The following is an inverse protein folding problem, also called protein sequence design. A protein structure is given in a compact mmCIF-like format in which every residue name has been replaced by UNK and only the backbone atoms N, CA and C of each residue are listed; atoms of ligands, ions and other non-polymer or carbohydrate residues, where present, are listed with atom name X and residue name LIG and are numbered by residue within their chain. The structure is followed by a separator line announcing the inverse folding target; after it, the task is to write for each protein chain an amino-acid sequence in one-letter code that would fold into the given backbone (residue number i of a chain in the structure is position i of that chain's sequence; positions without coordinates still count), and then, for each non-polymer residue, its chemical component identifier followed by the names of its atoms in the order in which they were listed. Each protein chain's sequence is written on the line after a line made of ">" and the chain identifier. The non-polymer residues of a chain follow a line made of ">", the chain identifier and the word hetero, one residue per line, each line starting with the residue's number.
data_IF_277151888107
#
_entry.id   IF_277151888107
#
_cell.length_a   1.000
_cell.length_b   1.000
_cell.length_c   1.000
_cell.angle_alpha   90.00
_cell.angle_beta   90.00
_cell.angle_gamma   90.00
#
_symmetry.space_group_name_H-M   'P 1'
#
loop_
_entity.id
_entity.type
_entity.pdbx_description
1 polymer ?
#
# COMPACT_ATOMS: atom_id res chain seq x y z
N UNK A 1 15.89 0.58 2.71
CA UNK A 1 15.22 -0.21 3.61
C UNK A 1 14.26 -0.61 2.22
N UNK A 2 13.48 -1.80 2.45
CA UNK A 2 12.17 -1.86 2.17
C UNK A 2 10.97 -1.75 2.65
N UNK A 3 9.60 -1.11 1.93
CA UNK A 3 9.01 0.03 2.26
C UNK A 3 7.71 -0.98 1.89
N UNK A 4 6.88 -1.27 3.05
CA UNK A 4 5.70 -2.17 2.81
C UNK A 4 4.36 -1.23 2.81
N UNK A 5 3.13 -1.42 2.16
CA UNK A 5 1.72 -0.94 2.12
C UNK A 5 1.26 -1.67 1.60
N UNK A 6 0.21 -1.88 2.30
CA UNK A 6 -1.11 -2.87 2.13
C UNK A 6 -2.40 -2.09 1.44
N UNK A 7 -2.32 -1.67 0.58
CA UNK A 7 -3.89 -1.00 -0.14
C UNK A 7 -5.05 -2.28 0.04
N UNK A 8 -6.63 -1.82 0.70
CA UNK A 8 -8.05 -2.38 0.87
C UNK A 8 -8.52 -1.46 0.53
N UNK A 9 -9.54 -1.97 0.46
CA UNK A 9 -11.06 -1.19 -0.45
C UNK A 9 -11.93 -1.74 -1.53
N UNK A 10 -12.93 -1.23 -1.89
CA UNK A 10 -13.95 -1.81 -2.86
C UNK A 10 -13.23 -1.96 -4.13
N UNK A 11 -13.57 -2.89 -4.95
CA UNK A 11 -13.46 -2.84 -6.08
C UNK A 11 -13.76 -1.53 -7.08
N UNK A 12 -13.18 -0.50 -6.81
CA UNK A 12 -13.81 0.67 -7.74
C UNK A 12 -12.91 1.38 -8.49
N UNK A 13 -13.58 2.32 -9.04
CA UNK A 13 -12.32 3.65 -9.51
C UNK A 13 -11.22 4.58 -8.08
N UNK A 14 -11.87 4.53 -7.00
CA UNK A 14 -11.14 4.91 -5.88
C UNK A 14 -10.14 3.97 -5.59
N UNK A 15 -10.10 2.87 -5.58
CA UNK A 15 -9.20 1.88 -5.36
C UNK A 15 -7.74 1.63 -6.78
N UNK A 16 -8.42 1.78 -8.06
CA UNK A 16 -7.59 1.60 -8.87
C UNK A 16 -6.75 3.16 -8.94
N UNK A 17 -7.18 4.57 -8.36
CA UNK A 17 -6.83 5.70 -8.41
C UNK A 17 -5.77 5.49 -6.96
N UNK A 18 -5.86 5.03 -5.94
CA UNK A 18 -4.95 4.79 -5.14
C UNK A 18 -3.80 4.12 -5.26
N UNK A 19 -4.01 3.01 -5.89
CA UNK A 19 -2.53 2.10 -6.32
C UNK A 19 -2.08 2.93 -7.65
N UNK A 20 -2.69 3.68 -8.43
CA UNK A 20 -1.93 4.37 -9.61
C UNK A 20 -1.26 5.16 -8.91
N UNK A 21 -1.73 6.11 -7.87
CA UNK A 21 -1.29 7.40 -7.26
C UNK A 21 0.37 6.44 -6.48
N UNK A 22 0.23 5.63 -5.77
CA UNK A 22 1.32 4.63 -5.06
C UNK A 22 2.79 4.00 -5.64
N UNK A 23 2.12 3.85 -7.58
CA UNK A 23 2.59 3.48 -8.43
C UNK A 23 3.67 4.73 -8.81
N UNK A 24 3.06 5.89 -9.24
CA UNK A 24 3.77 7.19 -9.43
C UNK A 24 4.76 7.32 -8.02
N UNK A 25 4.43 7.28 -7.31
CA UNK A 25 5.08 8.17 -6.20
C UNK A 25 6.20 6.58 -6.25
N UNK A 26 6.68 5.78 -7.01
CA UNK A 26 7.54 5.25 -6.85
C UNK A 26 7.44 3.57 -6.38
N UNK A 27 6.36 3.54 -5.96
CA UNK A 27 6.06 1.71 -5.61
C UNK A 27 6.29 0.84 -6.55
N UNK A 28 6.59 -0.51 -6.37
CA UNK A 28 5.96 -1.67 -7.31
C UNK A 28 4.86 -2.08 -6.49
N UNK A 29 4.53 -3.65 -7.72
CA UNK A 29 2.99 -4.30 -7.05
C UNK A 29 4.12 -5.26 -6.64
N UNK A 30 3.60 -5.77 -5.43
CA UNK A 30 3.96 -7.09 -4.88
C UNK A 30 2.97 -8.31 -5.23
N UNK A 31 3.22 -9.08 -6.05
CA UNK A 31 2.78 -10.12 -6.18
C UNK A 31 0.81 -10.06 -6.68
N UNK A 32 0.35 -10.58 -6.85
CA UNK A 32 -1.04 -10.41 -7.51
C UNK A 32 -2.09 -10.00 -6.34
N UNK A 33 -3.51 -9.06 -6.61
CA UNK A 33 -4.14 -8.65 -5.78
C UNK A 33 -4.85 -9.92 -5.49
N UNK A 34 -5.30 -9.94 -3.87
CA UNK A 34 -6.01 -10.47 -3.21
C UNK A 34 -7.86 -9.98 -3.56
N UNK A 35 -8.59 -11.27 -3.55
CA UNK A 35 -10.01 -10.85 -3.68
C UNK A 35 -10.84 -11.18 -2.27
N UNK A 36 -11.82 -10.50 -1.99
CA UNK A 36 -12.61 -11.09 -1.04
C UNK A 36 -13.99 -10.72 -1.36
N UNK A 37 -15.60 -11.34 -1.14
CA UNK A 37 -16.52 -10.98 -1.16
C UNK A 37 -17.09 -10.49 0.27
N UNK A 38 -17.46 -9.34 0.64
CA UNK A 38 -17.93 -9.27 2.22
C UNK A 38 -19.69 -9.26 2.61
N UNK A 39 -20.49 -9.96 1.24
CA UNK A 39 -21.87 -10.06 1.56
C UNK A 39 -22.13 -8.69 0.36
N UNK A 40 -21.78 -7.62 0.26
CA UNK A 40 -21.87 -6.39 -0.07
C UNK A 40 -21.53 -5.89 -1.29
N UNK A 41 -20.19 -5.73 -1.35
CA UNK A 41 -19.08 -5.38 -2.02
C UNK A 41 -18.18 -6.90 -2.45
N UNK A 42 -17.01 -6.49 -3.27
CA UNK A 42 -15.98 -7.38 -3.69
C UNK A 42 -14.88 -6.32 -2.91
N UNK A 43 -13.95 -6.85 -2.33
CA UNK A 43 -12.88 -6.05 -1.30
C UNK A 43 -11.80 -6.85 -2.25
N UNK A 44 -10.94 -5.40 -2.09
CA UNK A 44 -10.00 -5.65 -3.11
C UNK A 44 -8.11 -5.42 -2.35
N UNK A 45 -7.16 -6.23 -2.15
CA UNK A 45 -6.08 -5.74 -1.27
C UNK A 45 -4.90 -5.85 -2.89
N UNK A 46 -4.12 -4.79 -2.19
CA UNK A 46 -2.78 -4.66 -2.84
C UNK A 46 -1.59 -4.48 -2.28
N UNK A 47 -0.60 -5.72 -2.37
CA UNK A 47 0.43 -5.27 -1.50
C UNK A 47 1.84 -4.02 -2.54
N UNK A 48 2.80 -3.58 -2.45
CA UNK A 48 2.82 -2.88 -2.82
C UNK A 48 4.47 -2.91 -1.80
N UNK A 49 5.28 -2.33 -2.64
CA UNK A 49 6.28 -2.65 -2.03
C UNK A 49 7.52 -1.35 -2.85
N UNK A 50 8.07 -0.51 -1.81
CA UNK A 50 9.50 0.55 -2.79
C UNK A 50 10.34 0.54 -1.70
N UNK A 51 11.46 0.40 -2.53
CA UNK A 51 12.90 0.36 -2.45
C UNK A 51 13.29 2.08 -1.63
N UNK A 52 14.08 2.41 -0.57
CA UNK A 52 14.22 3.67 -0.22
C UNK A 52 15.63 3.62 0.28
N UNK A 53 16.59 5.06 -0.21
CA UNK A 53 18.11 4.69 0.44
C UNK A 53 17.95 4.83 1.85
N UNK A 54 16.82 5.58 2.25
CA UNK A 54 16.89 6.53 3.28
C UNK A 54 15.69 6.46 4.04
N UNK A 55 15.55 6.66 5.62
CA UNK A 55 14.31 6.37 6.30
C UNK A 55 13.66 8.31 6.08
N UNK A 56 13.90 9.18 5.68
CA UNK A 56 13.90 10.47 5.08
C UNK A 56 13.28 10.51 4.37
N UNK A 57 13.15 9.56 3.51
CA UNK A 57 12.28 9.11 1.98
C UNK A 57 10.31 8.44 2.42
N UNK A 58 10.38 8.28 3.30
CA UNK A 58 9.02 7.57 4.30
C UNK A 58 8.17 8.77 5.08
N UNK A 59 7.03 8.47 4.84
CA UNK A 59 6.11 9.18 5.84
C UNK A 59 6.51 9.05 6.96
N UNK A 60 5.82 10.57 8.19
CA UNK A 60 6.38 10.53 9.26
C UNK A 60 5.45 9.80 10.04
N UNK A 61 4.08 9.29 9.65
CA UNK A 61 3.16 8.43 10.46
C UNK A 61 3.87 6.84 10.30
N UNK A 62 4.88 6.62 9.37
CA UNK A 62 5.18 5.32 9.47
C UNK A 62 6.51 5.26 10.00
N UNK A 63 7.10 6.00 10.41
CA UNK A 63 8.63 6.23 10.98
C UNK A 63 7.59 6.24 11.87
N UNK A 64 6.98 7.36 12.76
CA UNK A 64 6.48 7.02 14.47
C UNK A 64 6.19 5.78 14.51
N UNK A 65 5.30 4.72 13.73
CA UNK A 65 5.08 3.67 13.72
C UNK A 65 5.77 2.47 14.11
N UNK A 66 6.93 2.78 12.81
CA UNK A 66 8.23 2.10 13.54
C UNK A 66 8.87 1.83 14.51
N UNK A 67 9.01 3.52 15.05
CA UNK A 67 9.74 3.64 16.66
C UNK A 67 9.21 3.43 17.19
N UNK A 68 7.76 3.07 17.32
CA UNK A 68 6.88 2.73 18.63
C UNK A 68 7.07 0.78 18.92
N UNK A 69 7.39 0.13 17.39
CA UNK A 69 7.53 -0.44 17.57
C UNK A 69 8.82 -1.49 18.41
N UNK A 70 9.55 -0.72 18.76
CA UNK A 70 10.61 -1.16 19.70
C UNK A 70 10.92 -0.55 21.08
#
# INVERSE_FOLDING_TARGET
>A
MKVYRYLTGKDDVNFCARVTKALNDGYELYGSPTMTFNGIDVIVGQAMMKEVADESEISQSLRNAIDQQI
#
